data_IF_920838706972
#
_entry.id   IF_920838706972
#
_cell.length_a   1.000
_cell.length_b   1.000
_cell.length_c   1.000
_cell.angle_alpha   90.00
_cell.angle_beta   90.00
_cell.angle_gamma   90.00
#
_symmetry.space_group_name_H-M   'P 1'
#
loop_
_entity.id
_entity.type
_entity.pdbx_description
1 polymer ?
#
# COMPACT_ATOMS: atom_id res chain seq x y z
N UNK A 1 -13.07 -24.42 -4.39
CA UNK A 1 -12.59 -23.11 -5.22
C UNK A 1 -11.69 -22.17 -4.39
N UNK A 2 -10.52 -21.91 -5.53
CA UNK A 2 -9.81 -20.68 -4.97
C UNK A 2 -10.50 -19.17 -4.39
N UNK A 3 -10.51 -19.15 -3.37
CA UNK A 3 -11.05 -17.96 -2.66
C UNK A 3 -10.55 -16.87 -3.48
N UNK A 4 -11.35 -16.28 -4.08
CA UNK A 4 -10.85 -14.80 -4.62
C UNK A 4 -10.30 -13.75 -3.41
N UNK A 5 -9.44 -13.39 -2.91
CA UNK A 5 -9.00 -11.88 -1.67
C UNK A 5 -10.06 -11.21 -2.45
N UNK A 6 -10.95 -10.91 -1.40
CA UNK A 6 -11.95 -9.49 -0.91
C UNK A 6 -11.17 -8.45 -1.24
N UNK A 7 -11.63 -7.21 -2.05
CA UNK A 7 -11.58 -6.07 -2.33
C UNK A 7 -10.73 -5.59 -0.75
N UNK A 8 -10.04 -4.44 -0.80
CA UNK A 8 -9.28 -3.99 0.59
C UNK A 8 -10.23 -3.02 0.59
N UNK A 9 -10.39 -2.63 1.54
CA UNK A 9 -11.81 -1.64 1.76
C UNK A 9 -10.20 -0.48 3.00
N UNK A 10 -10.41 1.09 3.11
CA UNK A 10 -10.18 1.97 3.56
C UNK A 10 -10.91 2.02 4.73
N UNK A 11 -10.60 1.50 6.25
CA UNK A 11 -11.11 2.20 7.43
C UNK A 11 -11.21 3.85 7.52
N UNK A 12 -12.14 4.39 8.11
CA UNK A 12 -12.08 5.42 8.47
C UNK A 12 -11.17 6.24 9.37
N UNK A 13 -10.53 7.32 8.79
CA UNK A 13 -9.12 8.16 9.78
C UNK A 13 -10.56 9.00 10.65
N UNK A 14 -9.93 8.91 12.03
CA UNK A 14 -10.60 9.67 13.43
C UNK A 14 -10.00 10.88 12.43
N UNK A 15 -11.26 12.17 12.93
CA UNK A 15 -11.01 13.67 12.60
C UNK A 15 -10.65 14.38 13.95
N UNK A 16 -10.65 13.80 14.88
CA UNK A 16 -10.09 14.46 16.55
C UNK A 16 -8.47 15.20 15.93
N UNK A 17 -8.01 14.19 15.34
CA UNK A 17 -6.46 14.48 15.09
C UNK A 17 -6.17 14.33 13.90
N UNK A 18 -5.54 14.94 13.31
CA UNK A 18 -4.45 14.59 12.11
C UNK A 18 -4.04 13.23 12.01
N UNK A 19 -3.57 12.30 11.30
CA UNK A 19 -3.28 10.86 10.78
C UNK A 19 -2.52 10.87 10.05
N UNK A 20 -1.90 10.06 9.75
CA UNK A 20 -0.96 9.06 8.44
C UNK A 20 -1.33 7.66 8.42
N UNK A 21 -1.56 7.26 7.21
CA UNK A 21 -1.10 5.73 7.11
C UNK A 21 -0.16 5.57 6.15
N UNK A 22 0.45 4.71 6.23
CA UNK A 22 1.84 3.93 6.27
C UNK A 22 2.09 2.73 6.08
N UNK A 23 2.84 1.85 5.12
CA UNK A 23 2.65 0.76 4.39
C UNK A 23 3.73 0.69 4.92
N UNK A 24 4.57 -1.62 5.06
CA UNK A 24 5.41 -1.76 5.44
C UNK A 24 5.17 -3.29 4.53
N UNK A 25 6.08 -3.01 3.68
CA UNK A 25 6.18 -3.94 2.80
C UNK A 25 6.79 -5.44 2.98
N UNK A 26 6.10 -6.47 2.79
CA UNK A 26 6.37 -8.05 3.03
C UNK A 26 7.78 -8.33 1.92
N UNK A 27 8.86 -8.83 2.81
CA UNK A 27 9.68 -9.70 2.31
C UNK A 27 9.62 -11.14 1.83
N UNK A 28 8.60 -11.48 2.35
CA UNK A 28 8.04 -12.66 2.04
C UNK A 28 8.05 -12.95 0.94
N UNK A 29 8.42 -13.86 0.00
CA UNK A 29 8.11 -14.03 -2.16
C UNK A 29 7.48 -15.74 -1.82
N UNK A 30 6.08 -15.15 -1.87
CA UNK A 30 5.00 -16.41 -2.18
C UNK A 30 5.28 -17.12 -3.93
N UNK A 31 5.31 -18.03 -4.14
CA UNK A 31 5.47 -18.98 -5.39
C UNK A 31 5.08 -18.44 -6.37
N UNK A 32 4.24 -17.11 -5.92
CA UNK A 32 3.35 -16.61 -7.32
C UNK A 32 3.76 -15.30 -7.42
N UNK A 33 5.12 -14.82 -6.87
CA UNK A 33 5.37 -13.23 -6.95
C UNK A 33 4.57 -12.02 -6.16
N UNK A 34 3.70 -12.36 -5.93
CA UNK A 34 2.71 -11.46 -5.71
C UNK A 34 3.14 -10.52 -4.63
N UNK A 35 3.01 -8.98 -4.74
CA UNK A 35 3.33 -8.24 -3.90
C UNK A 35 2.29 -8.36 -2.68
N UNK A 36 2.79 -8.22 -1.62
CA UNK A 36 2.08 -7.79 0.36
C UNK A 36 2.64 -6.57 1.23
N UNK A 37 1.64 -6.20 1.40
CA UNK A 37 2.24 -5.12 2.67
C UNK A 37 1.35 -5.24 3.54
N UNK A 38 1.43 -4.57 5.03
CA UNK A 38 0.67 -4.55 6.36
C UNK A 38 0.03 -2.99 5.57
N UNK A 39 -1.06 -2.49 6.08
CA UNK A 39 -1.37 -0.83 6.34
C UNK A 39 -1.50 -0.44 7.72
N UNK A 40 -0.61 0.32 8.38
CA UNK A 40 -0.92 0.99 9.73
C UNK A 40 -1.30 2.07 9.77
N UNK A 41 -2.17 3.11 10.31
CA UNK A 41 -2.39 4.12 10.57
C UNK A 41 -1.64 4.70 11.79
N UNK A 42 -1.29 5.43 11.65
CA UNK A 42 -0.31 6.46 12.73
C UNK A 42 -1.16 7.51 12.65
N UNK A 43 -1.14 7.97 14.37
CA UNK A 43 -1.23 9.43 14.50
C UNK A 43 0.35 10.33 14.02
N UNK A 44 -0.08 11.82 13.54
CA UNK A 44 0.81 12.01 12.58
C UNK A 44 1.89 12.89 13.52
N UNK A 45 1.90 13.25 14.96
CA UNK A 45 2.74 13.56 16.02
C UNK A 45 3.76 12.41 16.44
N UNK A 46 2.77 11.01 16.52
CA UNK A 46 4.03 9.89 16.75
C UNK A 46 3.67 8.82 15.79
N UNK A 47 4.46 9.32 14.01
CA UNK A 47 4.24 8.73 13.45
C UNK A 47 5.88 8.28 13.37
N UNK A 48 6.04 6.88 13.01
CA UNK A 48 7.59 6.18 13.03
C UNK A 48 7.80 6.92 12.14
N UNK A 49 9.58 6.55 12.08
CA UNK A 49 10.47 7.02 10.67
C UNK A 49 9.89 6.23 9.63
N UNK A 50 9.56 7.13 8.24
CA UNK A 50 8.95 6.64 7.27
C UNK A 50 9.87 7.63 6.30
N UNK A 51 9.70 6.81 4.84
CA UNK A 51 10.38 7.36 3.54
C UNK A 51 8.89 7.42 2.87
N UNK A 52 8.94 8.64 1.97
CA UNK A 52 7.82 8.71 1.11
C UNK A 52 8.13 8.60 -0.47
N UNK A 53 7.37 7.54 -0.99
CA UNK A 53 7.39 7.32 -2.30
C UNK A 53 7.25 8.00 -3.43
N UNK A 54 8.20 8.88 -4.14
CA UNK A 54 7.94 10.07 -4.98
C UNK A 54 8.13 8.97 -6.56
N UNK A 55 6.92 8.66 -7.30
CA UNK A 55 7.18 7.99 -8.77
C UNK A 55 6.53 8.45 -9.79
N UNK A 56 6.66 8.57 -10.63
CA UNK A 56 5.72 9.51 -11.91
C UNK A 56 4.74 7.91 -12.33
N UNK A 57 3.59 8.86 -12.27
CA UNK A 57 2.17 7.50 -12.16
C UNK A 57 1.61 7.32 -13.64
N UNK A 58 2.02 6.34 -13.79
CA UNK A 58 2.31 5.32 -15.04
C UNK A 58 0.59 5.56 -15.42
N UNK A 59 0.27 4.52 -16.93
CA UNK A 59 -1.14 4.41 -17.51
C UNK A 59 -2.11 3.55 -16.39
N UNK A 60 -3.66 4.32 -16.45
CA UNK A 60 -4.82 3.73 -15.56
C UNK A 60 -4.85 2.37 -16.01
N UNK A 61 -4.08 1.34 -16.67
CA UNK A 61 -4.66 0.06 -17.34
C UNK A 61 -3.41 -0.32 -17.38
N UNK A 62 -2.93 -1.60 -17.41
CA UNK A 62 -3.64 -2.85 -16.57
C UNK A 62 -3.15 -2.52 -15.06
N UNK A 63 -4.36 -2.92 -14.27
CA UNK A 63 -3.90 -3.17 -13.06
C UNK A 63 -3.55 -4.59 -12.42
N UNK A 64 -2.97 -4.68 -11.59
CA UNK A 64 -2.15 -5.69 -10.94
C UNK A 64 -2.78 -5.49 -9.01
N UNK A 65 -2.55 -6.88 -8.97
CA UNK A 65 -3.12 -6.47 -7.19
C UNK A 65 -2.31 -6.86 -6.45
N UNK A 66 -2.22 -6.32 -5.51
CA UNK A 66 -1.20 -5.54 -4.28
C UNK A 66 -2.23 -6.59 -2.99
N UNK A 67 -1.61 -7.45 -2.68
CA UNK A 67 -2.01 -7.98 -1.34
C UNK A 67 -1.76 -7.07 0.03
N UNK A 68 -3.02 -6.36 0.95
CA UNK A 68 -2.95 -5.42 1.95
C UNK A 68 -3.91 -6.32 2.80
N UNK A 69 -3.35 -6.76 3.85
CA UNK A 69 -3.88 -7.73 5.23
C UNK A 69 -4.64 -8.63 4.78
N UNK A 70 -4.17 -9.06 3.30
CA UNK A 70 -5.30 -10.68 2.77
C UNK A 70 -6.11 -10.14 2.06
N UNK A 71 -6.15 -9.13 1.86
CA UNK A 71 -7.74 -8.02 0.62
C UNK A 71 -6.94 -8.05 -0.36
N UNK A 72 -7.11 -7.67 -1.71
CA UNK A 72 -6.72 -7.03 -2.95
C UNK A 72 -6.83 -5.89 -2.96
N UNK A 73 -5.98 -5.01 -3.47
CA UNK A 73 -6.01 -3.43 -3.74
C UNK A 73 -5.28 -3.80 -5.37
N UNK A 74 -5.93 -3.04 -6.39
CA UNK A 74 -5.56 -2.28 -7.37
C UNK A 74 -4.47 -1.23 -7.27
N UNK A 75 -3.29 -1.98 -7.85
CA UNK A 75 -2.17 -0.75 -7.84
C UNK A 75 -1.90 -0.74 -9.86
N UNK A 76 -1.27 0.54 -10.30
CA UNK A 76 -0.54 0.48 -11.72
C UNK A 76 0.65 -0.04 -11.61
N UNK A 77 1.40 -0.52 -13.23
CA UNK A 77 1.86 -1.44 -13.50
C UNK A 77 3.16 -1.09 -12.89
N UNK A 78 3.89 0.52 -13.03
CA UNK A 78 4.86 1.23 -12.66
C UNK A 78 4.92 1.16 -10.79
N UNK A 79 3.70 1.13 -10.20
CA UNK A 79 4.06 1.11 -8.73
C UNK A 79 4.22 -0.13 -8.39
N UNK A 80 3.56 -1.12 -9.00
CA UNK A 80 3.89 -2.72 -9.18
C UNK A 80 5.27 -3.26 -9.18
N UNK A 81 6.36 -2.80 -10.01
CA UNK A 81 7.65 -2.52 -10.52
C UNK A 81 8.54 -1.89 -9.26
N UNK A 82 8.08 -0.43 -8.93
CA UNK A 82 8.31 0.42 -7.82
C UNK A 82 8.34 -0.68 -6.36
N UNK A 83 7.38 -1.26 -6.25
CA UNK A 83 7.74 -2.18 -4.74
C UNK A 83 8.10 -3.63 -5.26
N UNK A 84 7.99 -4.49 -6.18
CA UNK A 84 8.83 -5.01 -6.88
C UNK A 84 10.37 -4.95 -6.15
N UNK A 85 10.94 -3.52 -6.60
CA UNK A 85 12.35 -2.80 -6.29
C UNK A 85 12.45 -2.84 -4.40
N UNK A 86 11.69 -2.21 -4.22
CA UNK A 86 11.73 -1.67 -2.86
C UNK A 86 11.55 -2.79 -1.70
N UNK A 87 10.88 -4.15 -2.01
CA UNK A 87 10.67 -5.43 -1.76
C UNK A 87 12.14 -5.84 -0.92
N UNK A 88 13.29 -5.49 -1.63
CA UNK A 88 14.80 -5.65 -1.88
C UNK A 88 15.64 -5.20 -1.04
N UNK A 89 15.04 -3.93 -1.08
CA UNK A 89 15.77 -2.74 -0.37
C UNK A 89 15.21 -3.02 1.58
N UNK A 90 15.46 -1.72 1.87
CA UNK A 90 15.46 -2.01 4.24
C UNK A 90 13.74 -2.21 4.70
N UNK A 91 14.06 -2.66 5.43
CA UNK A 91 12.77 -2.97 5.93
C UNK A 91 11.94 -1.02 6.89
N UNK A 92 11.09 -0.64 5.92
CA UNK A 92 10.95 0.64 6.33
C UNK A 92 9.41 0.75 6.26
N UNK A 93 8.98 1.63 6.81
CA UNK A 93 7.57 2.40 6.68
C UNK A 93 8.06 3.05 5.61
N UNK A 94 7.00 3.35 4.69
CA UNK A 94 7.07 3.37 3.31
C UNK A 94 5.51 4.24 2.57
N UNK A 95 5.48 5.59 2.82
CA UNK A 95 4.41 6.44 2.47
C UNK A 95 4.00 6.10 0.65
N UNK A 96 2.71 5.80 0.47
CA UNK A 96 2.68 5.92 -1.38
C UNK A 96 1.23 6.22 -1.27
N UNK A 97 1.28 7.57 -2.10
CA UNK A 97 0.14 7.97 -2.17
C UNK A 97 -1.05 7.41 -2.56
N UNK A 98 -1.11 6.56 -3.65
CA UNK A 98 -2.44 5.05 -4.33
C UNK A 98 -2.33 4.23 -3.51
N UNK A 99 -1.78 4.24 -2.82
CA UNK A 99 -2.32 3.22 -1.25
C UNK A 99 -2.61 3.61 -0.05
N UNK A 100 -1.84 4.86 0.40
CA UNK A 100 -2.12 5.29 1.59
C UNK A 100 -2.97 6.43 1.47
N UNK A 101 -3.72 7.03 0.45
CA UNK A 101 -4.83 7.81 0.39
C UNK A 101 -5.79 7.20 -0.23
N UNK A 102 -7.07 7.51 -0.28
CA UNK A 102 -8.57 7.02 -0.71
C UNK A 102 -8.61 7.83 -1.96
N UNK A 103 -8.11 7.26 -2.93
CA UNK A 103 -8.19 7.92 -4.16
C UNK A 103 -9.60 8.45 -4.92
N UNK A 104 -11.03 7.23 -3.93
CA UNK A 104 -12.08 7.08 -4.65
C UNK A 104 -13.17 8.54 -4.34
N UNK A 105 -12.66 9.12 -3.43
CA UNK A 105 -13.01 10.31 -2.69
C UNK A 105 -13.70 10.40 -1.32
N UNK A 106 -14.01 11.07 -0.76
CA UNK A 106 -14.25 11.82 0.38
C UNK A 106 -14.27 10.50 2.02
N UNK A 107 -13.21 10.68 2.66
CA UNK A 107 -13.50 10.46 4.00
C UNK A 107 -14.03 11.84 4.79
#
# INVERSE_FOLDING_TARGET
APMRPDAYEYSPLDAAEPHIRLIKLSRHKPNKGAVRCDINTFALATAPIYSALSYERGPSTPHYGLLVDGRTLNIRQNLCHCLLELREGEEQYTRIDQICVNQLGVQ
#
